data_IF_016967456935
#
_entry.id   IF_016967456935
#
_cell.length_a   1.000
_cell.length_b   1.000
_cell.length_c   1.000
_cell.angle_alpha   90.00
_cell.angle_beta   90.00
_cell.angle_gamma   90.00
#
_symmetry.space_group_name_H-M   'P 1'
#
loop_
_entity.id
_entity.type
_entity.pdbx_description
1 polymer ?
#
# COMPACT_ATOMS: atom_id res chain seq x y z
N UNK A 1 4.24 26.91 27.59
CA UNK A 1 4.15 25.44 28.31
C UNK A 1 3.62 24.60 26.93
N UNK A 2 4.43 23.49 27.04
CA UNK A 2 4.31 22.56 25.82
C UNK A 2 2.93 21.82 25.65
N UNK A 3 2.11 22.03 24.71
CA UNK A 3 0.57 21.26 25.17
C UNK A 3 0.80 19.57 24.57
N UNK A 4 0.51 19.15 25.85
CA UNK A 4 1.04 17.91 26.10
C UNK A 4 -0.19 17.16 24.95
N UNK A 5 1.03 16.35 24.21
CA UNK A 5 0.23 15.11 22.95
C UNK A 5 -0.60 14.07 23.58
N UNK A 6 -1.62 14.18 23.61
CA UNK A 6 -2.61 12.86 23.82
C UNK A 6 -1.62 11.28 23.66
N UNK A 7 -1.88 10.67 24.07
CA UNK A 7 -0.47 9.09 24.48
C UNK A 7 -1.45 8.72 23.41
N UNK A 8 -2.22 8.25 22.97
CA UNK A 8 -3.01 7.89 21.64
C UNK A 8 -2.69 8.52 20.14
N UNK A 9 -2.50 9.81 20.24
CA UNK A 9 -1.79 10.50 19.06
C UNK A 9 -0.51 10.27 18.75
N UNK A 10 0.08 10.42 20.41
CA UNK A 10 1.50 9.99 20.31
C UNK A 10 2.03 8.53 19.81
N UNK A 11 0.95 7.50 20.16
CA UNK A 11 1.43 6.26 19.47
C UNK A 11 0.99 6.23 17.92
N UNK A 12 0.31 6.91 17.41
CA UNK A 12 0.02 7.04 15.68
C UNK A 12 1.18 7.73 15.74
N UNK A 13 1.85 8.50 15.99
CA UNK A 13 3.31 8.95 15.26
C UNK A 13 4.61 7.66 15.56
N UNK A 14 4.40 7.64 16.51
CA UNK A 14 5.64 6.29 17.04
C UNK A 14 5.46 5.40 16.33
N UNK A 15 4.37 4.06 15.78
CA UNK A 15 3.89 3.47 15.19
C UNK A 15 4.77 3.60 13.65
N UNK A 16 4.32 5.14 12.79
CA UNK A 16 4.90 5.18 11.34
C UNK A 16 6.23 5.82 11.71
N UNK A 17 6.46 6.79 12.61
CA UNK A 17 8.27 6.94 12.56
C UNK A 17 9.02 5.77 13.11
N UNK A 18 8.63 4.20 13.75
CA UNK A 18 9.45 3.23 14.29
C UNK A 18 9.71 2.30 12.33
N UNK A 19 7.76 1.98 11.55
CA UNK A 19 8.27 1.51 10.22
C UNK A 19 9.41 2.50 9.42
N UNK A 20 9.63 3.75 9.80
CA UNK A 20 10.17 4.55 8.79
C UNK A 20 11.38 4.39 8.93
N UNK A 21 12.07 4.22 10.50
CA UNK A 21 13.40 4.05 10.81
C UNK A 21 14.11 2.28 10.46
N UNK A 22 12.78 1.56 10.47
CA UNK A 22 13.27 -0.13 10.67
C UNK A 22 13.41 -0.10 8.41
N UNK A 23 12.34 0.87 8.19
CA UNK A 23 12.94 0.23 6.41
C UNK A 23 14.19 0.93 6.20
N UNK A 24 14.78 2.44 6.51
CA UNK A 24 16.15 2.63 6.13
C UNK A 24 17.27 1.72 7.19
N UNK A 25 16.86 1.19 7.80
CA UNK A 25 17.81 0.42 8.67
C UNK A 25 17.87 -0.76 7.99
N UNK A 26 16.97 -1.18 7.81
CA UNK A 26 17.00 -2.48 6.82
C UNK A 26 17.91 -2.12 5.33
N UNK A 27 18.10 -1.08 5.07
CA UNK A 27 19.03 -1.15 3.94
C UNK A 27 20.08 -0.25 3.90
N UNK A 28 20.76 0.11 5.26
CA UNK A 28 21.82 0.86 5.45
C UNK A 28 22.94 -0.22 5.70
N UNK A 29 23.76 0.31 4.63
CA UNK A 29 25.25 -0.81 4.52
C UNK A 29 25.14 -1.80 3.86
N UNK A 30 23.72 -2.12 3.42
CA UNK A 30 23.68 -2.78 2.50
C UNK A 30 24.11 -2.99 1.11
N UNK A 31 25.02 -4.31 0.70
CA UNK A 31 25.55 -4.47 -0.52
C UNK A 31 25.08 -4.62 -1.82
N UNK A 32 24.61 -4.33 -2.97
CA UNK A 32 24.23 -5.00 -4.30
C UNK A 32 24.69 -6.37 -4.79
N UNK A 33 24.06 -6.93 -4.83
CA UNK A 33 23.95 -8.13 -5.38
C UNK A 33 23.53 -8.69 -6.87
N UNK A 34 24.03 -8.68 -7.71
CA UNK A 34 23.23 -9.57 -9.18
C UNK A 34 22.69 -10.62 -8.75
N UNK A 35 21.18 -10.26 -9.70
CA UNK A 35 20.16 -11.43 -9.78
C UNK A 35 20.72 -12.30 -10.64
N UNK A 36 20.02 -13.49 -10.25
CA UNK A 36 20.38 -14.79 -10.80
C UNK A 36 20.10 -14.89 -12.45
N UNK A 37 20.38 -15.31 -12.91
CA UNK A 37 20.07 -15.36 -14.72
C UNK A 37 19.72 -13.65 -15.06
N UNK A 38 20.30 -13.05 -14.40
CA UNK A 38 19.88 -11.30 -15.10
C UNK A 38 21.38 -10.72 -15.62
N UNK A 39 22.01 -10.43 -16.56
CA UNK A 39 23.06 -9.80 -17.30
C UNK A 39 23.42 -8.61 -16.61
N UNK A 40 22.05 -7.31 -15.93
CA UNK A 40 22.40 -5.92 -15.59
C UNK A 40 21.44 -5.40 -14.66
N UNK A 41 20.85 -6.73 -14.01
CA UNK A 41 19.77 -6.62 -13.25
C UNK A 41 20.66 -6.47 -11.73
N UNK A 42 20.54 -5.95 -10.74
CA UNK A 42 20.89 -5.72 -9.37
C UNK A 42 19.23 -5.34 -8.58
N UNK A 43 19.89 -6.61 -7.19
CA UNK A 43 19.32 -6.55 -6.18
C UNK A 43 20.10 -5.98 -5.09
N UNK A 44 19.08 -5.74 -3.76
CA UNK A 44 19.57 -5.29 -2.55
C UNK A 44 18.97 -6.20 -1.50
N UNK A 45 18.94 -6.82 -0.86
CA UNK A 45 18.13 -7.72 0.09
C UNK A 45 18.41 -6.90 1.40
N UNK A 46 17.12 -6.85 2.52
CA UNK A 46 17.37 -6.59 3.54
C UNK A 46 17.93 -7.04 4.45
N UNK A 47 18.30 -6.30 5.67
CA UNK A 47 18.91 -6.74 6.80
C UNK A 47 17.46 -7.20 7.72
N UNK A 48 17.49 -8.42 7.98
CA UNK A 48 17.01 -9.17 8.56
C UNK A 48 17.68 -9.68 10.01
N UNK A 49 17.96 -9.14 10.83
CA UNK A 49 18.37 -9.21 12.43
C UNK A 49 17.64 -8.68 13.56
N UNK A 50 18.05 -8.93 14.53
CA UNK A 50 17.18 -8.68 15.72
C UNK A 50 16.60 -7.19 15.83
N UNK A 51 17.72 -6.06 15.58
CA UNK A 51 16.84 -4.74 15.55
C UNK A 51 15.79 -4.43 14.75
N UNK A 52 15.89 -5.36 13.27
CA UNK A 52 14.08 -5.01 12.74
C UNK A 52 13.43 -5.62 12.97
N UNK A 53 13.81 -6.72 13.47
CA UNK A 53 12.73 -7.17 14.28
C UNK A 53 11.84 -6.49 15.13
N UNK A 54 12.75 -6.50 16.21
CA UNK A 54 12.55 -5.23 17.62
C UNK A 54 11.90 -4.42 17.06
N UNK A 55 11.56 -3.71 16.21
CA UNK A 55 11.05 -2.77 15.82
C UNK A 55 9.70 -2.79 14.68
N UNK A 56 9.80 -3.87 14.15
CA UNK A 56 8.78 -4.28 13.80
C UNK A 56 7.63 -4.96 14.76
N UNK A 57 7.83 -5.89 15.57
CA UNK A 57 7.07 -5.89 17.09
C UNK A 57 6.78 -4.93 17.51
N UNK A 58 7.65 -3.95 17.87
CA UNK A 58 7.25 -2.88 18.94
C UNK A 58 6.25 -1.63 18.11
N UNK A 59 6.35 -1.56 16.85
CA UNK A 59 5.32 -0.90 15.93
C UNK A 59 3.69 -1.48 15.49
N UNK A 60 3.96 -3.41 16.23
CA UNK A 60 3.18 -4.25 16.14
C UNK A 60 2.29 -4.26 17.72
N UNK A 61 2.86 -4.70 18.52
CA UNK A 61 2.20 -4.10 19.80
C UNK A 61 1.74 -2.78 19.98
N UNK A 62 2.37 -1.54 19.26
CA UNK A 62 1.81 -0.61 19.80
C UNK A 62 0.06 -0.77 18.81
N UNK A 63 0.29 -0.76 17.66
CA UNK A 63 -0.70 -1.25 16.94
C UNK A 63 -2.09 -2.18 17.90
N UNK A 64 -1.98 -3.26 18.07
CA UNK A 64 -2.46 -4.40 19.06
C UNK A 64 -3.32 -2.96 19.75
N UNK A 65 -2.29 -2.53 20.90
CA UNK A 65 -2.54 -1.78 21.69
C UNK A 65 -3.30 -0.54 21.50
N UNK A 66 -3.33 0.00 20.28
CA UNK A 66 -3.77 1.16 20.12
C UNK A 66 -5.16 0.69 19.52
N UNK A 67 -5.53 -0.93 19.28
CA UNK A 67 -6.61 -1.29 18.62
C UNK A 67 -7.39 -1.30 19.74
N UNK A 68 -7.23 -2.14 20.70
CA UNK A 68 -7.61 -2.55 21.92
C UNK A 68 -8.53 -1.52 22.76
N UNK A 69 -7.50 -0.02 23.03
CA UNK A 69 -8.39 0.95 23.61
C UNK A 69 -9.06 1.82 23.11
N UNK A 70 -9.45 1.38 20.92
CA UNK A 70 -10.23 2.13 20.64
C UNK A 70 -11.37 1.07 19.89
N UNK A 71 -11.35 0.07 20.27
CA UNK A 71 -12.39 -0.62 20.15
C UNK A 71 -13.33 -0.30 20.90
N UNK A 72 -14.26 0.17 21.68
CA UNK A 72 -15.23 0.23 21.85
C UNK A 72 -15.52 1.27 20.94
N UNK A 73 -15.30 2.10 20.68
CA UNK A 73 -15.85 3.37 19.70
C UNK A 73 -15.71 2.80 18.40
N UNK A 74 -14.81 1.62 18.20
CA UNK A 74 -14.74 1.19 16.25
C UNK A 74 -16.17 0.54 16.53
N UNK A 75 -16.48 -0.30 17.72
CA UNK A 75 -17.74 -1.37 17.19
C UNK A 75 -18.66 -0.49 17.31
N UNK A 76 -18.99 0.53 17.67
CA UNK A 76 -20.38 1.70 17.51
C UNK A 76 -19.99 2.52 16.07
N UNK A 77 -19.11 2.33 15.26
CA UNK A 77 -18.84 3.44 14.19
C UNK A 77 -18.60 1.99 12.97
N UNK A 78 -18.47 1.30 12.84
CA UNK A 78 -18.67 0.30 11.37
C UNK A 78 -19.86 -0.30 11.46
N UNK A 79 -19.93 -1.13 10.36
CA UNK A 79 -21.50 -1.65 10.12
C UNK A 79 -21.39 -3.23 10.78
N UNK A 80 -22.06 -3.97 11.06
CA UNK A 80 -21.74 -5.53 11.57
C UNK A 80 -21.06 -6.49 10.64
N UNK A 81 -21.38 -6.25 9.37
CA UNK A 81 -20.42 -7.06 7.87
C UNK A 81 -18.92 -6.50 8.30
N UNK A 82 -18.80 -5.42 8.45
CA UNK A 82 -17.55 -4.40 8.60
C UNK A 82 -16.53 -4.83 10.11
N UNK A 83 -17.45 -4.95 11.12
CA UNK A 83 -16.97 -5.52 12.12
C UNK A 83 -16.72 -7.08 12.27
N UNK A 84 -17.36 -7.97 12.08
CA UNK A 84 -17.42 -9.58 11.44
C UNK A 84 -16.34 -9.56 10.12
N UNK A 85 -16.20 -8.99 9.09
CA UNK A 85 -15.21 -9.03 8.47
C UNK A 85 -13.39 -9.06 9.24
N UNK A 86 -13.60 -7.84 10.12
CA UNK A 86 -12.59 -7.56 10.59
C UNK A 86 -12.04 -8.66 11.94
N UNK A 87 -12.49 -9.38 12.49
CA UNK A 87 -12.80 -10.15 13.60
C UNK A 87 -12.85 -11.78 12.85
N UNK A 88 -13.25 -11.87 11.72
CA UNK A 88 -12.93 -13.20 11.03
C UNK A 88 -11.05 -12.90 10.59
N UNK A 89 -10.86 -11.69 9.74
CA UNK A 89 -9.86 -12.02 9.72
C UNK A 89 -8.69 -12.30 10.82
N UNK A 90 -8.89 -11.25 11.51
CA UNK A 90 -8.28 -10.93 12.85
C UNK A 90 -8.03 -12.66 13.32
N UNK A 91 -8.99 -13.20 13.68
CA UNK A 91 -8.79 -14.60 14.44
C UNK A 91 -8.30 -15.69 13.36
N UNK A 92 -8.70 -15.46 12.10
CA UNK A 92 -7.62 -16.39 11.15
C UNK A 92 -6.40 -15.84 11.27
N UNK A 93 -5.47 -15.07 11.27
CA UNK A 93 -4.41 -14.18 11.45
C UNK A 93 -3.89 -15.32 12.48
N UNK A 94 -4.41 -15.42 13.89
CA UNK A 94 -4.42 -15.38 14.83
C UNK A 94 -4.33 -17.37 14.91
N UNK A 95 -5.29 -18.08 14.34
CA UNK A 95 -5.48 -19.78 14.15
C UNK A 95 -3.78 -19.91 13.22
N UNK A 96 -3.54 -18.86 12.17
CA UNK A 96 -2.74 -19.19 11.25
C UNK A 96 -1.35 -19.08 11.44
N UNK A 97 -1.25 -17.75 12.74
CA UNK A 97 0.05 -17.75 13.33
C UNK A 97 0.27 -19.08 14.44
N UNK A 98 -0.60 -19.35 15.22
CA UNK A 98 -0.39 -20.63 16.07
C UNK A 98 -0.46 -21.89 15.03
N UNK A 99 -0.77 -22.16 14.01
CA UNK A 99 -0.10 -23.46 13.52
C UNK A 99 0.88 -23.28 13.10
N UNK A 100 1.55 -22.41 12.53
CA UNK A 100 2.96 -21.51 12.45
C UNK A 100 3.89 -21.95 13.02
N UNK A 101 3.75 -21.63 14.59
CA UNK A 101 4.72 -21.88 15.76
C UNK A 101 4.53 -23.14 16.09
N UNK A 102 3.50 -24.06 15.48
CA UNK A 102 3.62 -25.45 16.10
C UNK A 102 4.64 -26.21 14.88
N UNK A 103 3.95 -25.52 13.79
CA UNK A 103 4.78 -26.88 12.59
C UNK A 103 5.97 -26.15 12.29
N UNK A 104 7.02 -24.76 12.08
CA UNK A 104 7.95 -24.49 11.79
C UNK A 104 8.52 -23.68 13.15
N UNK A 105 8.22 -22.88 14.41
CA UNK A 105 8.65 -22.98 15.39
C UNK A 105 8.83 -21.20 15.57
N UNK A 106 9.10 -21.00 16.70
CA UNK A 106 8.84 -19.37 16.93
C UNK A 106 10.36 -18.42 16.21
N UNK A 107 10.85 -19.09 15.42
CA UNK A 107 12.12 -18.17 14.45
C UNK A 107 11.70 -18.13 13.13
N UNK A 108 10.97 -19.25 12.69
CA UNK A 108 10.14 -18.54 11.16
C UNK A 108 8.89 -17.22 11.28
N UNK A 109 8.21 -17.79 12.96
CA UNK A 109 7.12 -16.65 13.28
C UNK A 109 7.69 -15.11 13.17
N UNK A 110 9.01 -15.38 14.06
CA UNK A 110 9.46 -14.30 14.42
C UNK A 110 10.56 -13.31 13.07
N UNK A 111 11.24 -14.28 11.67
CA UNK A 111 12.04 -13.65 11.28
C UNK A 111 11.63 -13.88 9.64
N UNK A 112 10.14 -14.14 9.49
CA UNK A 112 10.29 -14.04 7.79
C UNK A 112 9.21 -12.68 7.48
N UNK A 113 8.96 -12.21 6.73
CA UNK A 113 8.31 -11.28 6.46
C UNK A 113 7.20 -11.67 5.61
N UNK A 114 6.68 -12.90 5.56
CA UNK A 114 5.40 -12.99 4.68
C UNK A 114 4.69 -14.19 5.80
N UNK A 115 4.83 -14.17 6.66
CA UNK A 115 4.55 -15.09 7.99
C UNK A 115 2.70 -14.12 8.63
N UNK A 116 1.82 -14.57 9.11
CA UNK A 116 0.24 -14.76 9.52
C UNK A 116 0.41 -13.32 10.06
N UNK A 117 1.21 -13.25 10.86
CA UNK A 117 1.21 -11.23 11.62
C UNK A 117 1.41 -10.37 11.05
N UNK A 118 1.70 -10.21 9.62
CA UNK A 118 1.50 -9.15 8.92
C UNK A 118 0.50 -8.47 8.14
N UNK A 119 -1.01 -9.69 8.42
CA UNK A 119 -2.32 -8.98 8.20
C UNK A 119 -2.82 -8.49 9.24
N UNK A 120 -2.03 -8.49 9.96
CA UNK A 120 -2.63 -7.35 11.19
C UNK A 120 -2.22 -6.21 10.95
N UNK A 121 -1.38 -5.43 9.93
CA UNK A 121 -1.82 -4.40 9.52
C UNK A 121 -3.12 -3.68 9.24
N UNK A 122 -3.98 -4.64 9.04
CA UNK A 122 -5.41 -3.93 8.94
C UNK A 122 -6.24 -3.35 10.26
N UNK A 123 -5.27 -3.69 11.18
CA UNK A 123 -5.83 -3.14 12.99
C UNK A 123 -5.58 -1.72 12.68
N UNK A 124 -4.97 -1.48 11.74
CA UNK A 124 -4.83 0.22 11.64
C UNK A 124 -5.84 1.19 11.07
N UNK A 125 -7.07 0.29 10.90
CA UNK A 125 -8.29 1.06 10.58
C UNK A 125 -8.91 1.75 11.79
N UNK A 126 -8.36 1.41 12.74
CA UNK A 126 -8.94 2.10 14.06
C UNK A 126 -8.43 3.77 13.70
N UNK A 127 -7.37 3.77 13.26
CA UNK A 127 -6.83 5.36 13.00
C UNK A 127 -7.35 5.96 11.96
N UNK A 128 -8.36 5.40 11.17
CA UNK A 128 -8.97 5.74 10.25
C UNK A 128 -10.17 6.44 10.59
N UNK A 129 -11.12 5.09 11.88
CA UNK A 129 -12.56 5.51 12.31
C UNK A 129 -12.33 7.18 13.03
N UNK A 130 -11.00 6.90 13.96
CA UNK A 130 -12.02 8.08 14.85
C UNK A 130 -10.78 9.38 14.11
N UNK A 131 -11.44 11.06 14.08
CA UNK A 131 -11.32 11.91 13.35
C UNK A 131 -9.62 12.57 13.96
N UNK A 132 -9.73 12.13 15.69
CA UNK A 132 -8.52 12.70 15.91
C UNK A 132 -7.02 12.08 15.34
N UNK A 133 -7.20 10.97 15.40
CA UNK A 133 -6.21 9.71 15.37
C UNK A 133 -5.78 9.96 13.94
N UNK A 134 -7.09 9.99 12.75
CA UNK A 134 -7.14 10.19 11.35
C UNK A 134 -6.47 11.87 10.76
N UNK A 135 -6.78 12.75 11.94
CA UNK A 135 -5.94 14.14 11.80
C UNK A 135 -4.22 13.60 12.29
N UNK A 136 -4.14 13.08 13.17
CA UNK A 136 -2.78 12.93 13.57
C UNK A 136 -1.84 12.31 12.09
N UNK A 137 -2.37 10.99 11.49
CA UNK A 137 -1.86 10.36 10.55
C UNK A 137 -1.80 11.22 9.03
N UNK A 138 -2.89 11.75 8.94
CA UNK A 138 -3.04 13.30 8.16
C UNK A 138 -1.83 14.19 8.00
N UNK A 139 -1.52 14.37 8.90
CA UNK A 139 -0.54 15.56 8.64
C UNK A 139 0.83 15.35 8.96
N UNK A 140 1.45 13.98 8.74
CA UNK A 140 2.62 13.11 8.55
C UNK A 140 2.58 12.63 7.33
N UNK A 141 1.50 11.72 6.57
CA UNK A 141 1.06 10.92 5.44
C UNK A 141 2.27 11.87 4.46
N UNK A 142 1.83 12.68 3.69
CA UNK A 142 2.38 13.88 2.74
C UNK A 142 4.15 14.11 2.76
N UNK A 143 4.20 14.01 3.97
CA UNK A 143 5.73 14.02 5.13
C UNK A 143 6.82 13.25 4.68
N UNK A 144 6.19 12.39 5.11
CA UNK A 144 6.75 10.86 5.02
C UNK A 144 7.14 10.53 3.63
N UNK A 145 5.52 10.81 2.96
CA UNK A 145 6.07 10.39 1.62
C UNK A 145 6.66 11.41 0.52
N UNK A 146 7.00 12.59 1.48
CA UNK A 146 7.89 13.33 -0.31
C UNK A 146 9.70 13.03 0.84
N UNK A 147 9.87 12.59 2.63
CA UNK A 147 10.58 12.43 2.70
C UNK A 147 11.31 10.99 1.96
N UNK A 148 10.43 9.63 1.53
CA UNK A 148 10.45 8.28 1.11
C UNK A 148 11.09 8.59 -0.23
N UNK A 149 10.12 9.17 -1.08
CA UNK A 149 10.74 10.15 -2.37
C UNK A 149 12.24 10.62 -2.64
N UNK A 150 12.40 11.22 -1.54
CA UNK A 150 13.53 11.86 -1.47
C UNK A 150 15.23 10.78 -1.04
N UNK A 151 14.82 10.35 -0.17
CA UNK A 151 15.47 9.04 -0.01
C UNK A 151 15.35 7.63 -0.94
N UNK A 152 14.64 7.52 -1.47
CA UNK A 152 14.30 6.91 -2.74
C UNK A 152 15.25 7.41 -3.71
N UNK A 153 15.48 8.58 -4.58
CA UNK A 153 16.22 9.04 -5.33
C UNK A 153 17.52 9.41 -4.41
N UNK A 154 18.40 9.91 -3.71
CA UNK A 154 19.61 9.38 -3.22
C UNK A 154 19.94 8.12 -3.29
N UNK A 155 19.00 7.17 -2.52
CA UNK A 155 19.32 5.77 -2.82
C UNK A 155 19.76 5.17 -3.94
N UNK A 156 18.76 5.43 -5.48
CA UNK A 156 18.81 5.76 -7.05
C UNK A 156 20.56 6.27 -7.28
N UNK A 157 21.00 7.66 -6.74
CA UNK A 157 21.79 7.76 -7.10
C UNK A 157 23.27 7.59 -6.51
N UNK A 158 22.75 6.72 -5.08
CA UNK A 158 24.16 5.92 -4.74
C UNK A 158 24.81 4.81 -5.40
N UNK A 159 23.13 4.16 -6.41
CA UNK A 159 23.42 2.76 -7.03
C UNK A 159 23.62 3.58 -8.00
N UNK A 160 23.77 4.03 -9.03
CA UNK A 160 24.22 4.98 -10.57
C UNK A 160 25.59 5.00 -10.18
N UNK A 161 26.01 5.72 -8.91
CA UNK A 161 27.61 5.59 -8.84
C UNK A 161 28.33 4.42 -8.85
N UNK A 162 27.85 3.66 -8.19
CA UNK A 162 28.44 2.11 -8.32
C UNK A 162 27.83 1.50 -9.70
N UNK A 163 27.52 1.43 -10.09
CA UNK A 163 26.36 0.24 -11.12
C UNK A 163 25.78 1.57 -12.15
N UNK A 164 26.86 2.42 -12.66
CA UNK A 164 26.00 2.99 -14.12
C UNK A 164 25.33 2.82 -15.05
N UNK A 165 25.39 1.67 -15.22
CA UNK A 165 24.76 0.73 -16.75
C UNK A 165 23.83 -0.30 -15.97
N UNK A 166 23.70 -0.34 -14.89
CA UNK A 166 22.99 -1.40 -13.66
C UNK A 166 21.16 -1.12 -13.62
N UNK A 167 20.89 -2.32 -13.86
CA UNK A 167 19.18 -2.15 -13.75
C UNK A 167 18.82 -2.68 -12.77
N UNK A 168 18.28 -2.11 -11.45
CA UNK A 168 17.58 -1.90 -10.60
C UNK A 168 15.90 -2.93 -10.13
N UNK A 169 16.68 -3.92 -9.51
CA UNK A 169 15.42 -4.58 -8.78
C UNK A 169 15.03 -4.33 -7.74
N UNK A 170 14.76 -4.91 -7.04
CA UNK A 170 14.56 -5.26 -5.33
C UNK A 170 15.78 -4.15 -4.45
N UNK A 171 15.09 -2.94 -4.65
CA UNK A 171 16.42 -2.41 -3.70
C UNK A 171 15.77 -1.39 -3.27
N UNK A 172 16.57 -1.19 -2.13
CA UNK A 172 16.15 0.61 -0.92
C UNK A 172 15.58 1.47 -1.90
N UNK A 173 15.63 1.97 -3.18
CA UNK A 173 14.86 3.03 -3.68
C UNK A 173 13.53 2.79 -4.13
N UNK A 174 13.85 1.87 -4.75
CA UNK A 174 12.40 0.88 -5.38
C UNK A 174 11.41 0.82 -4.04
N UNK A 175 12.03 0.42 -3.05
CA UNK A 175 10.93 0.15 -1.69
C UNK A 175 10.81 1.42 -1.23
N UNK A 176 11.72 2.36 -1.27
CA UNK A 176 11.16 3.73 -0.24
C UNK A 176 10.25 4.42 -1.43
N UNK A 177 10.70 4.31 -2.72
CA UNK A 177 9.59 4.94 -4.02
C UNK A 177 8.20 4.58 -4.00
N UNK A 178 8.16 3.09 -3.54
CA UNK A 178 6.75 2.52 -3.22
C UNK A 178 6.03 2.88 -2.37
N UNK A 179 6.48 2.68 -1.10
CA UNK A 179 6.17 3.58 0.16
C UNK A 179 5.96 5.20 -0.09
N UNK A 180 6.56 6.26 -0.32
CA UNK A 180 6.35 7.41 -0.89
C UNK A 180 5.50 7.73 -1.89
N UNK A 181 5.19 6.89 -2.82
CA UNK A 181 4.47 7.02 -3.82
C UNK A 181 2.46 6.89 -2.80
N UNK A 182 2.52 5.78 -2.06
CA UNK A 182 1.14 5.53 -1.48
C UNK A 182 1.25 6.80 -0.50
N UNK A 183 2.04 7.36 0.34
CA UNK A 183 1.84 8.06 0.97
C UNK A 183 1.46 9.82 0.39
N UNK A 184 2.07 9.61 -0.98
CA UNK A 184 2.11 11.00 -1.73
C UNK A 184 0.21 10.85 -1.75
N UNK A 185 -0.40 9.66 -2.84
CA UNK A 185 -1.28 9.64 -3.05
C UNK A 185 -2.52 9.79 -2.28
N UNK A 186 -2.12 9.21 -0.78
CA UNK A 186 -3.09 9.14 0.77
C UNK A 186 -2.83 10.66 0.81
N UNK A 187 -1.79 11.63 1.02
CA UNK A 187 -1.30 12.69 1.51
C UNK A 187 -2.40 13.62 0.96
N UNK A 188 -2.08 13.58 -0.20
CA UNK A 188 -2.24 14.45 -1.57
C UNK A 188 -3.53 15.43 -1.19
N UNK A 189 -4.89 14.24 -0.91
CA UNK A 189 -6.40 14.67 -0.56
C UNK A 189 -6.36 15.56 0.85
N UNK A 190 -5.56 15.24 1.76
CA UNK A 190 -6.06 16.22 2.68
C UNK A 190 -5.44 17.01 2.65
N UNK A 191 -4.31 17.25 2.60
CA UNK A 191 -3.12 18.50 1.93
C UNK A 191 -3.83 19.57 1.17
N UNK A 192 -4.38 18.86 -0.23
CA UNK A 192 -4.94 19.62 -0.89
C UNK A 192 -6.26 20.41 -0.12
N UNK A 193 -7.28 19.23 0.94
CA UNK A 193 -8.12 19.91 1.11
C UNK A 193 -8.01 20.85 2.63
N UNK A 194 -6.79 21.10 3.17
CA UNK A 194 -5.85 22.02 4.18
C UNK A 194 -5.46 23.26 3.24
N UNK A 195 -4.69 23.13 2.33
CA UNK A 195 -3.66 23.97 1.58
C UNK A 195 -3.95 24.83 0.56
N UNK A 196 -5.26 23.48 -0.57
CA UNK A 196 -5.19 23.91 -2.25
C UNK A 196 -4.23 24.07 -2.62
N UNK A 197 -2.86 23.47 -2.27
CA UNK A 197 -1.80 23.64 -2.85
C UNK A 197 -1.91 22.65 -4.20
N UNK A 198 -1.99 23.00 -5.68
CA UNK A 198 -2.65 21.84 -6.45
C UNK A 198 -1.44 21.42 -7.14
N UNK A 199 -0.58 22.61 -8.02
CA UNK A 199 0.68 22.36 -8.30
C UNK A 199 1.94 21.56 -7.65
N UNK A 200 2.08 22.00 -6.41
CA UNK A 200 3.34 21.26 -5.15
C UNK A 200 2.32 19.24 -5.53
N UNK A 201 1.22 19.21 -5.43
CA UNK A 201 0.51 17.96 -5.33
C UNK A 201 0.93 17.55 -7.41
N UNK A 202 0.83 18.24 -8.13
CA UNK A 202 1.00 17.52 -9.56
C UNK A 202 2.64 17.36 -9.88
N UNK A 203 3.29 18.22 -9.17
CA UNK A 203 4.90 18.13 -8.92
C UNK A 203 5.19 16.97 -8.70
N UNK A 204 4.78 16.49 -7.16
CA UNK A 204 5.13 15.50 -6.22
C UNK A 204 4.81 14.24 -7.52
N UNK A 205 3.21 14.17 -7.96
CA UNK A 205 3.39 13.47 -9.18
C UNK A 205 4.07 12.98 -10.14
N UNK A 206 4.62 14.39 -10.80
CA UNK A 206 5.74 13.85 -11.88
C UNK A 206 6.79 13.61 -11.20
N UNK A 207 7.42 13.86 -10.53
CA UNK A 207 8.72 13.43 -9.42
C UNK A 207 8.73 11.12 -9.25
N UNK A 208 7.07 11.31 -9.08
CA UNK A 208 6.89 10.19 -8.72
C UNK A 208 7.17 9.18 -10.27
N UNK A 209 6.28 10.05 -11.32
CA UNK A 209 6.40 9.53 -12.81
C UNK A 209 7.50 9.28 -13.32
N UNK A 210 8.93 10.04 -13.06
CA UNK A 210 10.06 10.31 -13.48
C UNK A 210 10.92 8.79 -12.89
N UNK A 211 10.85 8.80 -11.19
CA UNK A 211 11.02 7.67 -10.78
C UNK A 211 10.91 6.17 -11.38
N UNK A 212 9.27 5.92 -11.16
CA UNK A 212 8.97 5.17 -12.07
C UNK A 212 9.45 4.34 -13.53
N UNK A 213 9.59 5.45 -14.44
CA UNK A 213 10.49 5.27 -15.36
C UNK A 213 11.55 4.99 -14.66
N UNK A 214 12.56 5.76 -14.54
CA UNK A 214 14.12 5.27 -14.08
C UNK A 214 13.97 3.56 -13.19
N UNK A 215 13.41 3.41 -12.61
CA UNK A 215 13.22 2.18 -12.55
C UNK A 215 12.83 1.16 -12.72
N UNK A 216 12.25 1.42 -13.90
CA UNK A 216 11.39 0.31 -15.23
C UNK A 216 10.35 -0.30 -14.06
N UNK A 217 9.48 0.93 -13.61
CA UNK A 217 8.48 -0.10 -12.99
C UNK A 217 7.40 0.47 -13.78
N UNK A 218 6.86 -0.75 -14.67
CA UNK A 218 5.58 0.09 -15.44
C UNK A 218 4.27 0.15 -14.73
N UNK A 219 4.16 -0.57 -13.55
CA UNK A 219 2.94 -0.49 -12.96
C UNK A 219 2.78 0.47 -12.42
N UNK A 220 3.46 1.15 -11.78
CA UNK A 220 3.66 2.76 -10.88
C UNK A 220 3.96 3.95 -12.06
N UNK A 221 3.92 3.85 -13.44
CA UNK A 221 3.80 4.59 -14.11
C UNK A 221 1.94 4.70 -14.13
N UNK A 222 2.35 3.16 -14.39
CA UNK A 222 0.49 3.46 -14.94
C UNK A 222 -0.45 4.23 -13.40
N UNK A 223 0.08 3.65 -12.48
CA UNK A 223 -0.70 4.48 -11.26
C UNK A 223 -0.55 5.91 -10.87
N UNK A 224 0.63 6.02 -11.46
CA UNK A 224 1.24 7.72 -11.68
C UNK A 224 0.21 8.33 -12.46
N UNK A 225 0.12 7.95 -13.39
CA UNK A 225 -0.82 8.83 -14.70
C UNK A 225 -2.33 8.67 -13.95
N UNK A 226 -2.35 7.52 -13.73
CA UNK A 226 -4.35 6.87 -13.34
C UNK A 226 -4.48 8.21 -12.14
N UNK A 227 -3.29 8.63 -10.66
CA UNK A 227 -3.59 9.27 -10.17
C UNK A 227 -3.50 10.97 -10.53
N UNK A 228 -2.76 10.63 -11.38
CA UNK A 228 -2.58 12.54 -12.02
C UNK A 228 -3.32 12.85 -13.35
N UNK A 229 -4.38 11.91 -13.26
CA UNK A 229 -5.99 11.65 -13.69
C UNK A 229 -6.56 12.33 -13.00
N UNK A 230 -7.42 11.88 -11.62
CA UNK A 230 -7.86 11.52 -11.00
C UNK A 230 -8.14 12.47 -10.52
N UNK A 231 -6.88 13.00 -9.49
CA UNK A 231 -6.38 14.12 -8.95
C UNK A 231 -7.24 15.82 -9.21
N UNK A 232 -7.09 16.10 -10.64
CA UNK A 232 -7.91 17.33 -11.13
C UNK A 232 -9.05 17.04 -11.26
N UNK A 233 -9.70 15.68 -10.98
CA UNK A 233 -10.86 15.32 -11.18
C UNK A 233 -11.99 15.86 -10.30
N UNK A 234 -10.68 15.24 -8.89
CA UNK A 234 -12.01 15.45 -7.81
C UNK A 234 -11.34 16.71 -6.91
N UNK A 235 -10.33 17.37 -7.28
CA UNK A 235 -10.32 18.63 -6.67
C UNK A 235 -10.90 19.87 -7.62
N UNK A 236 -11.34 19.49 -8.83
CA UNK A 236 -11.96 20.70 -9.54
C UNK A 236 -13.33 20.81 -9.47
N UNK A 237 -13.41 22.46 -8.72
CA UNK A 237 -14.71 22.77 -8.90
C UNK A 237 -15.07 23.13 -9.74
N UNK A 238 -14.51 23.91 -10.83
CA UNK A 238 -14.51 24.10 -12.07
C UNK A 238 -15.60 23.29 -13.14
N UNK A 239 -16.54 23.98 -14.14
CA UNK A 239 -17.39 22.81 -14.79
C UNK A 239 -16.92 22.44 -16.06
N UNK A 240 -17.55 21.12 -16.28
CA UNK A 240 -16.84 20.48 -17.85
C UNK A 240 -15.01 21.14 -18.11
N UNK A 241 -15.07 22.14 -19.17
CA UNK A 241 -14.05 22.56 -19.13
C UNK A 241 -12.54 23.19 -18.84
N UNK A 242 -12.96 23.43 -16.97
CA UNK A 242 -11.76 23.56 -15.85
C UNK A 242 -11.09 21.75 -15.65
N UNK A 243 -12.15 20.68 -15.73
CA UNK A 243 -11.70 19.52 -16.08
C UNK A 243 -11.12 18.64 -16.99
N UNK A 244 -11.41 19.49 -17.84
CA UNK A 244 -11.13 18.97 -19.36
C UNK A 244 -9.02 20.03 -19.53
N UNK A 245 -9.41 20.93 -19.08
CA UNK A 245 -7.95 21.23 -18.61
C UNK A 245 -6.49 20.84 -17.77
N UNK A 246 -7.58 20.46 -17.22
CA UNK A 246 -6.54 19.41 -15.72
C UNK A 246 -5.99 18.13 -16.10
N UNK A 247 -7.07 17.34 -16.90
CA UNK A 247 -6.71 16.29 -17.67
C UNK A 247 -5.81 16.10 -18.96
N UNK A 248 -5.87 17.59 -19.66
CA UNK A 248 -4.81 18.28 -20.52
C UNK A 248 -3.53 18.21 -19.89
N UNK A 249 -3.34 18.59 -18.85
CA UNK A 249 -2.20 19.08 -18.15
C UNK A 249 -1.43 17.97 -17.70
N UNK A 250 -2.36 17.19 -17.25
CA UNK A 250 -1.86 15.88 -16.57
C UNK A 250 -0.93 14.71 -17.90
N UNK A 251 -1.41 14.94 -19.55
CA UNK A 251 -1.20 14.50 -20.40
C UNK A 251 0.20 14.75 -20.68
N UNK A 252 -0.05 16.56 -20.87
CA UNK A 252 1.26 17.02 -20.96
C UNK A 252 2.42 17.00 -19.84
N UNK A 253 2.22 16.64 -18.99
CA UNK A 253 3.17 16.38 -17.47
C UNK A 253 3.62 14.93 -17.80
N UNK A 254 2.47 13.74 -18.36
CA UNK A 254 2.62 12.77 -18.79
C UNK A 254 4.05 12.53 -19.80
N UNK A 255 4.17 12.98 -21.11
CA UNK A 255 4.45 13.31 -22.01
C UNK A 255 5.99 13.76 -21.89
N UNK A 256 5.72 14.81 -20.77
CA UNK A 256 7.42 15.50 -20.24
C UNK A 256 8.40 14.75 -19.58
N UNK A 257 7.52 13.87 -18.73
CA UNK A 257 8.26 13.06 -18.05
C UNK A 257 9.29 11.57 -18.64
N UNK A 258 8.22 11.81 -19.79
CA UNK A 258 8.58 10.34 -21.04
C UNK A 258 9.60 10.88 -21.55
N UNK A 259 9.90 12.46 -22.16
CA UNK A 259 10.28 12.86 -22.82
C UNK A 259 12.15 12.96 -22.44
N UNK A 260 11.91 13.48 -21.02
CA UNK A 260 12.91 13.40 -20.16
C UNK A 260 13.81 12.46 -19.77
N UNK A 261 13.18 11.57 -19.61
CA UNK A 261 13.95 9.83 -19.34
C UNK A 261 14.20 9.26 -21.10
N UNK A 262 13.92 9.36 -22.04
CA UNK A 262 14.23 9.18 -23.08
C UNK A 262 15.89 10.10 -23.73
N UNK A 263 15.74 11.41 -23.13
CA UNK A 263 16.72 12.41 -23.32
C UNK A 263 17.64 12.22 -22.57
N UNK A 264 17.45 11.67 -20.92
CA UNK A 264 18.77 11.84 -20.45
C UNK A 264 19.39 10.27 -20.08
N UNK A 265 18.21 9.15 -20.19
CA UNK A 265 18.67 7.61 -19.80
C UNK A 265 17.80 7.18 -21.10
N UNK A 266 18.43 7.09 -21.93
CA UNK A 266 17.89 6.22 -23.16
C UNK A 266 18.04 4.81 -23.20
N UNK A 267 19.11 4.14 -22.64
CA UNK A 267 19.26 2.97 -22.36
C UNK A 267 18.12 2.31 -21.56
N UNK A 268 17.63 3.03 -20.00
CA UNK A 268 16.43 2.63 -19.47
C UNK A 268 15.11 2.64 -20.40
N UNK A 269 15.37 3.88 -21.12
CA UNK A 269 14.29 4.03 -21.90
C UNK A 269 13.69 2.68 -22.91
N UNK A 270 14.50 2.39 -23.82
CA UNK A 270 14.84 1.27 -24.29
C UNK A 270 14.34 -0.20 -23.98
N UNK A 271 14.83 -0.29 -22.37
CA UNK A 271 14.80 -1.63 -21.86
C UNK A 271 13.28 -1.42 -21.27
N UNK A 272 12.99 -0.46 -21.36
CA UNK A 272 10.70 -0.27 -20.80
C UNK A 272 10.21 -0.20 -21.61
N UNK A 273 10.44 0.18 -23.00
CA UNK A 273 9.74 -0.46 -24.43
C UNK A 273 9.56 -1.77 -24.41
N UNK A 274 11.28 -1.98 -24.55
CA UNK A 274 11.21 -3.41 -24.74
C UNK A 274 10.16 -4.54 -23.64
N UNK A 275 9.94 -4.20 -22.46
CA UNK A 275 9.29 -4.33 -21.56
C UNK A 275 7.77 -4.85 -21.80
N UNK A 276 7.50 -3.81 -22.14
CA UNK A 276 5.93 -3.61 -22.18
C UNK A 276 5.42 -4.59 -22.96
N UNK A 277 6.02 -5.16 -24.40
CA UNK A 277 5.47 -5.72 -24.93
C UNK A 277 5.50 -7.50 -24.49
N UNK A 278 6.33 -7.78 -23.81
CA UNK A 278 6.42 -8.68 -23.20
C UNK A 278 5.81 -9.61 -22.13
N UNK A 279 5.18 -10.87 -22.22
CA UNK A 279 4.22 -11.53 -21.53
C UNK A 279 5.41 -11.95 -20.45
N UNK A 280 5.30 -12.19 -18.92
CA UNK A 280 6.08 -11.82 -18.05
C UNK A 280 5.29 -12.92 -16.91
N UNK A 281 4.05 -13.26 -17.03
CA UNK A 281 3.68 -13.74 -15.84
C UNK A 281 2.58 -14.96 -16.11
N UNK A 282 2.22 -14.73 -17.54
CA UNK A 282 0.96 -16.03 -17.98
C UNK A 282 1.23 -17.38 -17.31
N UNK A 283 2.92 -17.35 -17.45
CA UNK A 283 3.48 -18.83 -16.95
C UNK A 283 3.19 -19.00 -15.18
N UNK A 284 2.94 -17.93 -14.44
CA UNK A 284 2.68 -18.32 -13.02
C UNK A 284 1.81 -19.03 -12.91
N UNK A 285 0.65 -18.17 -13.84
CA UNK A 285 -0.92 -18.93 -13.34
C UNK A 285 -0.87 -20.23 -14.20
N UNK A 286 -0.15 -20.76 -15.33
CA UNK A 286 -0.58 -21.80 -16.08
C UNK A 286 -0.16 -22.48 -14.94
N UNK A 287 1.30 -23.30 -14.77
CA UNK A 287 2.19 -23.53 -13.67
C UNK A 287 1.18 -23.74 -12.36
N UNK A 288 0.53 -22.90 -12.04
CA UNK A 288 0.03 -22.78 -10.84
C UNK A 288 -1.50 -23.77 -10.44
N UNK A 289 -1.99 -23.11 -11.33
CA UNK A 289 -3.21 -24.06 -11.85
C UNK A 289 -3.16 -24.94 -12.29
N UNK A 290 -2.09 -25.56 -12.77
CA UNK A 290 -1.98 -26.70 -13.22
C UNK A 290 -1.51 -28.11 -12.45
N UNK A 291 -1.09 -27.45 -11.12
CA UNK A 291 -0.59 -28.18 -9.77
C UNK A 291 -1.82 -27.95 -8.48
N UNK A 292 -2.92 -27.18 -8.47
CA UNK A 292 -3.17 -26.72 -7.51
C UNK A 292 -4.86 -26.65 -7.77
N UNK A 293 -5.31 -27.43 -6.92
CA UNK A 293 -6.88 -27.77 -6.47
C UNK A 293 -7.84 -26.72 -5.73
N UNK A 294 -9.21 -26.76 -6.10
CA UNK A 294 -10.36 -25.71 -5.29
C UNK A 294 -9.72 -25.77 -3.67
N UNK A 295 -9.63 -26.82 -3.05
CA UNK A 295 -9.45 -26.54 -1.82
C UNK A 295 -8.33 -26.02 -1.13
N UNK A 296 -7.26 -25.91 -1.79
CA UNK A 296 -5.99 -25.17 -1.61
C UNK A 296 -6.11 -23.70 -1.82
N UNK A 297 -6.84 -22.89 -2.52
CA UNK A 297 -7.43 -21.82 -2.53
C UNK A 297 -8.54 -21.78 -1.31
N UNK A 298 -9.24 -22.20 -0.75
CA UNK A 298 -10.41 -22.19 0.26
C UNK A 298 -9.47 -21.67 1.70
N UNK A 299 -8.84 -23.18 1.99
CA UNK A 299 -8.34 -23.69 3.45
C UNK A 299 -6.98 -22.28 3.05
N UNK A 300 -5.92 -23.14 2.18
CA UNK A 300 -4.48 -22.66 2.38
C UNK A 300 -3.44 -23.19 2.57
N UNK A 301 -2.34 -23.45 2.05
CA UNK A 301 -1.46 -24.52 2.11
C UNK A 301 -0.46 -24.25 3.07
N UNK A 302 -0.34 -22.84 4.33
CA UNK A 302 0.35 -22.23 5.03
C UNK A 302 1.69 -21.31 4.91
N UNK A 303 2.46 -20.69 5.36
CA UNK A 303 3.72 -19.93 5.18
C UNK A 303 4.35 -20.72 4.14
N UNK A 304 4.31 -22.41 3.85
CA UNK A 304 5.43 -23.02 3.07
C UNK A 304 4.84 -23.25 1.97
N UNK A 305 4.10 -22.38 1.71
CA UNK A 305 3.49 -22.53 0.04
C UNK A 305 4.41 -23.01 -0.94
N UNK A 306 4.70 -23.78 -1.75
CA UNK A 306 5.25 -23.54 -2.92
C UNK A 306 4.65 -24.49 -4.43
N UNK A 307 5.13 -23.81 -5.78
CA UNK A 307 4.71 -24.84 -6.29
C UNK A 307 5.81 -25.05 -7.39
N UNK A 308 5.48 -25.63 -8.06
CA UNK A 308 7.24 -26.11 -9.11
C UNK A 308 7.07 -25.44 -10.44
N UNK A 309 8.23 -24.95 -10.87
CA UNK A 309 7.95 -23.91 -12.45
C UNK A 309 9.24 -24.32 -12.94
N UNK A 310 9.30 -24.56 -13.60
CA UNK A 310 9.93 -25.35 -14.82
C UNK A 310 10.43 -23.68 -15.42
N UNK A 311 10.08 -22.45 -15.42
CA UNK A 311 10.40 -21.63 -16.02
C UNK A 311 11.16 -20.82 -14.97
N UNK A 312 11.07 -21.31 -13.69
CA UNK A 312 11.98 -19.94 -12.64
C UNK A 312 13.04 -21.30 -12.14
N UNK A 313 12.74 -22.32 -12.98
CA UNK A 313 14.29 -23.65 -12.50
C UNK A 313 13.73 -24.41 -10.89
N UNK A 314 12.82 -24.94 -11.08
CA UNK A 314 12.74 -25.32 -9.43
C UNK A 314 11.36 -24.89 -8.74
N UNK A 315 11.47 -25.45 -6.96
CA UNK A 315 10.15 -25.19 -6.34
C UNK A 315 10.33 -23.71 -6.16
N UNK A 316 8.97 -22.91 -6.58
CA UNK A 316 8.80 -21.42 -6.40
C UNK A 316 7.74 -20.97 -5.05
N UNK A 317 8.28 -20.08 -4.43
CA UNK A 317 7.20 -19.49 -2.97
C UNK A 317 6.84 -18.44 -3.60
N UNK A 318 6.61 -17.65 -4.48
CA UNK A 318 6.22 -15.97 -5.11
C UNK A 318 5.44 -16.51 -6.21
N UNK A 319 4.30 -15.46 -6.11
CA UNK A 319 3.28 -14.99 -6.65
C UNK A 319 3.28 -13.56 -6.86
N UNK A 320 2.98 -13.29 -8.11
CA UNK A 320 3.14 -11.39 -8.15
C UNK A 320 1.64 -10.96 -7.90
N UNK A 321 0.72 -12.33 -7.85
CA UNK A 321 -1.02 -11.90 -7.45
C UNK A 321 -0.75 -11.90 -6.13
N UNK A 322 -0.96 -11.04 -5.38
CA UNK A 322 -0.74 -10.63 -3.80
C UNK A 322 -2.25 -11.09 -3.25
N UNK A 323 -3.58 -11.16 -4.12
CA UNK A 323 -4.51 -12.01 -3.66
C UNK A 323 -4.63 -13.83 -3.87
N UNK A 324 -3.95 -13.87 -4.73
CA UNK A 324 -3.56 -15.42 -5.14
C UNK A 324 -2.32 -15.96 -4.40
N UNK A 325 -1.21 -15.11 -3.79
CA UNK A 325 -0.30 -15.22 -2.99
C UNK A 325 -1.13 -15.67 -1.70
N UNK A 326 -1.89 -14.50 -1.16
CA UNK A 326 -2.80 -14.85 -0.12
C UNK A 326 -3.87 -15.83 0.37
N UNK A 327 -4.24 -16.29 -0.90
CA UNK A 327 -4.79 -17.59 -1.03
C UNK A 327 -4.30 -18.70 -0.84
N UNK A 328 -3.25 -19.04 -1.57
CA UNK A 328 -2.82 -19.67 -1.48
C UNK A 328 -1.86 -20.44 -0.40
N UNK A 329 -1.71 -19.38 0.61
CA UNK A 329 -1.06 -19.51 2.21
C UNK A 329 -1.88 -19.81 2.65
N UNK A 330 -2.82 -18.67 3.05
CA UNK A 330 -4.30 -18.66 3.93
C UNK A 330 -5.65 -18.83 4.07
N UNK A 331 -5.92 -19.08 2.58
CA UNK A 331 -7.15 -19.20 2.55
C UNK A 331 -7.55 -18.02 1.83
N UNK A 332 -9.20 -18.70 1.86
CA UNK A 332 -10.37 -17.28 1.26
C UNK A 332 -10.29 -16.85 2.90
N UNK A 333 -10.26 -17.47 4.12
CA UNK A 333 -10.32 -17.02 5.63
C UNK A 333 -9.94 -15.66 5.91
N UNK A 334 -8.52 -15.27 5.11
CA UNK A 334 -7.93 -14.14 5.03
C UNK A 334 -7.97 -13.05 4.15
N UNK A 335 -8.27 -13.87 3.10
CA UNK A 335 -8.34 -13.02 1.62
C UNK A 335 -9.53 -12.62 1.59
N UNK A 336 -11.07 -13.18 2.03
CA UNK A 336 -12.20 -12.55 1.02
C UNK A 336 -12.34 -11.49 2.35
N UNK A 337 -12.13 -11.71 3.88
CA UNK A 337 -12.26 -10.02 4.63
C UNK A 337 -11.80 -9.16 4.77
N UNK A 338 -10.70 -9.12 3.49
CA UNK A 338 -9.56 -8.58 3.27
C UNK A 338 -10.38 -7.46 2.26
N UNK A 339 -10.60 -8.53 1.40
CA UNK A 339 -11.51 -7.69 0.27
C UNK A 339 -12.55 -7.44 0.37
N UNK A 340 -13.01 -7.76 1.40
CA UNK A 340 -14.82 -7.32 1.55
C UNK A 340 -14.14 -5.73 2.28
N UNK A 341 -13.40 -5.78 3.50
CA UNK A 341 -13.37 -4.16 4.02
C UNK A 341 -12.88 -2.96 2.89
N UNK A 342 -11.75 -3.39 1.71
CA UNK A 342 -11.75 -2.65 0.19
C UNK A 342 -13.14 -2.53 -0.35
N UNK A 343 -13.58 -3.36 -0.54
CA UNK A 343 -14.84 -3.35 -1.90
C UNK A 343 -15.92 -2.10 -0.59
N UNK A 344 -16.04 -2.41 0.49
CA UNK A 344 -17.18 -1.43 1.82
C UNK A 344 -16.80 -0.58 1.41
N UNK A 345 -15.60 0.11 1.67
CA UNK A 345 -14.18 1.34 1.86
C UNK A 345 -14.73 1.74 0.75
N UNK A 346 -14.67 1.62 -0.79
CA UNK A 346 -15.03 2.17 -1.92
C UNK A 346 -16.47 2.53 -1.95
N UNK A 347 -17.31 1.42 -1.89
CA UNK A 347 -18.92 1.88 -1.99
C UNK A 347 -19.39 2.61 -1.22
N UNK A 348 -18.94 2.89 0.00
CA UNK A 348 -19.26 4.18 1.32
C UNK A 348 -18.50 5.39 0.96
N UNK A 349 -17.80 5.48 0.30
CA UNK A 349 -16.69 6.20 -0.04
C UNK A 349 -17.33 7.09 -1.55
N UNK A 350 -18.06 6.26 -2.72
CA UNK A 350 -18.69 6.58 -3.44
C UNK A 350 -19.72 6.99 -3.77
N UNK A 351 -20.51 6.39 -2.83
CA UNK A 351 -21.99 6.23 -2.49
C UNK A 351 -22.51 7.11 -2.11
N UNK A 352 -21.94 7.04 -0.71
CA UNK A 352 -22.64 7.78 0.75
C UNK A 352 -21.99 9.22 0.64
N UNK A 353 -21.27 9.67 0.08
CA UNK A 353 -20.46 10.78 0.06
C UNK A 353 -20.66 11.79 -0.94
N UNK A 354 -21.10 12.76 -0.92
CA UNK A 354 -21.10 14.03 -2.06
C UNK A 354 -20.12 15.01 -1.92
N UNK A 355 -19.30 15.03 -0.97
CA UNK A 355 -17.92 15.62 -1.26
C UNK A 355 -17.03 14.72 -2.32
N UNK A 356 -16.49 15.03 -3.50
CA UNK A 356 -16.20 14.57 -4.05
C UNK A 356 -14.02 14.56 -4.12
N UNK A 357 -13.95 15.29 -3.02
CA UNK A 357 -12.33 14.99 -2.41
C UNK A 357 -12.70 13.62 -1.49
N UNK A 358 -13.93 13.47 -1.01
CA UNK A 358 -13.79 12.08 -0.19
C UNK A 358 -13.83 11.33 -1.03
N UNK A 359 -14.13 11.41 -2.19
CA UNK A 359 -14.48 10.08 -2.90
C UNK A 359 -12.91 9.47 -4.05
N UNK A 360 -11.84 10.76 -3.38
CA UNK A 360 -10.45 10.28 -3.60
C UNK A 360 -10.03 9.08 -3.48
N UNK A 361 -10.35 8.78 -1.69
CA UNK A 361 -10.05 7.65 -1.07
C UNK A 361 -10.42 5.96 -1.36
N UNK A 362 -12.02 6.49 -2.39
CA UNK A 362 -12.54 5.23 -3.29
C UNK A 362 -11.05 4.71 -4.71
N UNK A 363 -10.70 6.15 -5.02
CA UNK A 363 -9.73 5.75 -6.29
C UNK A 363 -8.20 5.10 -5.88
N UNK A 364 -7.39 5.59 -4.24
CA UNK A 364 -6.82 5.16 -3.84
C UNK A 364 -7.20 3.48 -3.43
N UNK A 365 -8.01 3.10 -2.86
CA UNK A 365 -8.25 1.94 -2.60
C UNK A 365 -8.72 1.28 -3.96
N UNK A 366 -9.11 1.64 -5.22
CA UNK A 366 -9.14 0.62 -6.54
C UNK A 366 -7.56 0.63 -7.20
N UNK A 367 -6.50 1.47 -7.08
CA UNK A 367 -5.57 1.66 -7.48
C UNK A 367 -4.86 0.14 -6.49
N UNK A 368 -5.07 0.75 -5.43
CA UNK A 368 -4.54 -0.68 -3.99
C UNK A 368 -4.98 -2.20 -4.37
N UNK A 369 -6.27 -2.10 -5.41
CA UNK A 369 -6.83 -3.42 -5.07
C UNK A 369 -5.88 -3.92 -6.52
N UNK A 370 -6.23 -2.88 -7.74
CA UNK A 370 -5.07 -3.14 -9.20
C UNK A 370 -4.14 -3.68 -8.64
N UNK A 371 -3.05 -3.11 -8.11
CA UNK A 371 -2.35 -2.98 -7.77
C UNK A 371 -1.42 -4.87 -6.93
N UNK A 372 -2.78 -4.78 -5.84
CA UNK A 372 -2.78 -6.07 -5.70
C UNK A 372 -2.83 -7.59 -6.42
N UNK A 373 -3.98 -7.20 -7.07
CA UNK A 373 -4.46 -7.89 -8.52
C UNK A 373 -3.39 -8.70 -9.64
N UNK A 374 -2.37 -8.03 -9.63
CA UNK A 374 -1.32 -8.28 -10.58
C UNK A 374 -0.64 -6.77 -11.45
N UNK A 375 -1.13 -6.02 -11.18
CA UNK A 375 -1.24 -4.72 -12.17
C UNK A 375 0.57 -4.11 -11.50
N UNK A 376 1.10 -4.70 -10.35
CA UNK A 376 1.99 -4.50 -9.47
C UNK A 376 2.81 -5.53 -8.31
N UNK A 377 4.60 -5.78 -9.07
CA UNK A 377 5.04 -6.86 -8.65
C UNK A 377 5.90 -6.52 -7.40
N UNK A 378 5.73 -5.27 -6.96
CA UNK A 378 6.18 -4.71 -5.84
C UNK A 378 5.33 -4.20 -4.54
N UNK A 379 3.79 -4.52 -5.05
CA UNK A 379 2.82 -4.29 -3.97
C UNK A 379 2.38 -5.84 -3.39
N UNK A 380 2.92 -5.83 -2.33
CA UNK A 380 2.68 -7.49 -1.24
C UNK A 380 2.36 -6.86 -0.44
N UNK A 381 1.00 -7.53 0.76
CA UNK A 381 0.76 -7.31 2.00
C UNK A 381 2.02 -8.01 2.92
N UNK A 382 2.63 -7.00 3.43
CA UNK A 382 3.63 -7.20 4.67
C UNK A 382 3.47 -5.95 5.48
N UNK A 383 4.10 -6.46 6.44
CA UNK A 383 3.70 -5.05 7.61
C UNK A 383 4.72 -3.98 7.79
N UNK A 384 4.58 -2.68 6.93
CA UNK A 384 4.89 -1.51 6.50
C UNK A 384 4.31 -0.52 6.37
N UNK A 385 4.36 0.65 6.36
CA UNK A 385 4.10 1.91 6.28
C UNK A 385 3.07 1.88 5.26
N UNK A 386 2.71 1.20 4.23
CA UNK A 386 2.14 1.65 2.98
C UNK A 386 1.00 0.72 3.20
N UNK A 387 1.18 -0.44 3.74
CA UNK A 387 0.08 -1.46 3.94
C UNK A 387 -0.91 -1.00 5.57
N UNK A 388 -0.12 -0.45 6.47
CA UNK A 388 -1.11 0.40 7.63
C UNK A 388 -1.51 1.84 6.81
N UNK A 389 -1.19 2.83 6.04
CA UNK A 389 -1.62 3.79 5.39
C UNK A 389 -2.94 3.55 4.94
N UNK A 390 -2.93 2.04 3.79
CA UNK A 390 -4.06 1.95 3.47
C UNK A 390 -5.53 1.34 4.52
N UNK A 391 -5.35 0.30 5.13
CA UNK A 391 -5.83 0.01 6.28
C UNK A 391 -6.49 1.27 6.75
N UNK A 392 -5.45 2.61 7.47
CA UNK A 392 -6.18 3.90 7.56
C UNK A 392 -7.39 4.24 6.73
N UNK A 393 -6.83 4.29 5.68
CA UNK A 393 -7.92 5.04 4.61
C UNK A 393 -8.99 4.13 4.34
N UNK A 394 -8.90 2.57 4.62
CA UNK A 394 -10.38 1.77 4.54
C UNK A 394 -10.90 2.16 5.80
N UNK A 395 -10.34 1.91 7.18
CA UNK A 395 -11.01 2.99 8.03
C UNK A 395 -12.05 4.07 8.27
N UNK A 396 -11.32 4.99 7.31
CA UNK A 396 -11.71 6.35 6.71
C UNK A 396 -13.45 6.40 6.17
N UNK A 397 -13.07 5.32 5.01
CA UNK A 397 -13.84 4.96 4.23
C UNK A 397 -14.96 4.51 4.98
N UNK A 398 -14.61 3.34 5.91
CA UNK A 398 -15.66 2.91 6.50
C UNK A 398 -17.10 3.88 7.21
N UNK A 399 -16.05 5.05 8.22
CA UNK A 399 -16.53 6.02 9.37
C UNK A 399 -17.44 6.67 8.56
N UNK A 400 -17.22 7.22 7.33
CA UNK A 400 -18.19 7.97 6.53
C UNK A 400 -19.56 7.18 6.61
N UNK A 401 -20.10 6.04 6.40
CA UNK A 401 -21.28 5.48 6.54
C UNK A 401 -22.05 5.88 7.45
N UNK A 402 -21.46 5.89 8.74
CA UNK A 402 -22.63 5.91 9.91
C UNK A 402 -22.51 7.44 10.42
N UNK A 403 -21.89 8.62 9.91
CA UNK A 403 -22.15 9.56 10.27
C UNK A 403 -23.39 10.47 9.94
N UNK A 404 -23.68 9.81 7.96
CA UNK A 404 -24.94 9.93 7.87
C UNK A 404 -26.09 9.18 8.12
N UNK A 405 -25.71 8.46 8.43
CA UNK A 405 -27.08 7.86 8.52
C UNK A 405 -27.45 8.20 10.22
N UNK A 406 -26.98 8.74 11.00
CA UNK A 406 -27.01 9.13 11.95
C UNK A 406 -27.73 10.61 11.86
N UNK A 407 -27.27 11.37 11.15
CA UNK A 407 -28.31 12.70 10.21
C UNK A 407 -29.19 12.41 9.68
N UNK A 408 -29.39 11.26 9.15
CA UNK A 408 -30.93 11.27 8.29
C UNK A 408 -31.83 10.61 9.26
N UNK A 409 -31.54 9.25 10.35
CA UNK A 409 -32.24 8.82 11.71
C UNK A 409 -32.78 10.35 12.20
N UNK A 410 -31.81 11.06 13.01
CA UNK A 410 -32.24 12.45 13.48
C UNK A 410 -32.91 13.31 12.92
N UNK A 411 -32.32 13.35 11.24
CA UNK A 411 -33.44 14.86 10.85
C UNK A 411 -35.12 13.90 10.80
N UNK A 412 -35.41 12.45 10.33
CA UNK A 412 -36.10 12.34 10.47
C UNK A 412 -37.41 12.14 11.81
N UNK A 413 -36.59 12.02 12.86
CA UNK A 413 -37.35 12.30 14.31
C UNK A 413 -37.45 13.49 14.56
N UNK A 414 -37.37 14.36 14.05
CA UNK A 414 -37.35 16.07 14.39
C UNK A 414 -38.67 16.20 13.09
N UNK A 415 -38.71 15.76 12.39
CA UNK A 415 -39.94 15.72 11.05
C UNK A 415 -40.70 15.11 11.22
N UNK A 416 -41.00 14.02 12.20
CA UNK A 416 -41.89 13.12 12.73
C UNK A 416 -42.50 13.71 14.58
N UNK A 417 -41.85 14.88 14.94
CA UNK A 417 -42.64 15.50 16.25
C UNK A 417 -43.37 16.39 15.52
N UNK A 418 -44.89 16.32 15.86
CA UNK A 418 -46.10 17.33 15.43
C UNK A 418 -46.11 18.64 16.00
#
# INVERSE_FOLDING_TARGET
MPKKIPVRKAMVYLIFFILMIKQLYSYAGMGYTLIENSTYGFQQLPRIGGVTIALDYLALALLITLFLVEYPKIIRKLTELGMTALLVMTGAVVCWAFITLIRYGAKTVLYSETTPEVYLTILAVVVGVDDKLYGSFSRIALRMGVFSLAASLISYLLFLSKHPSGLMGNTAALILYVQGFWLVVIGSIDYFKKRKKRAFICFLMTICMVLALLFNARSYVIQSLIWTLVFPYITTQKGKRGRFRGVWAAVVIGGLAFAFVANFEPHLFETFMEKTDRDTRSFQYIELFSQTNLKDFLIGQGYAFQYYSPTMGGFYSYIDNGYLFLMMRYGISICLPYVLLLVMGIYNSLFYNKERLIRGYSFVLIMWMCALGGLSVYTMLVFDIKCLAIAVVIGRCLAIHREKRKKSEKGAKTDARP
#
